data_IF_148823961630
#
_entry.id   IF_148823961630
#
_cell.length_a   1.000
_cell.length_b   1.000
_cell.length_c   1.000
_cell.angle_alpha   90.00
_cell.angle_beta   90.00
_cell.angle_gamma   90.00
#
_symmetry.space_group_name_H-M   'P 1'
#
loop_
_entity.id
_entity.type
_entity.pdbx_description
1 polymer ?
#
# COMPACT_ATOMS: atom_id res chain seq x y z
N UNK A 1 1.07 12.33 -33.14
CA UNK A 1 0.19 11.63 -32.64
C UNK A 1 -0.65 12.17 -31.44
N UNK A 2 -1.92 11.34 -31.52
CA UNK A 2 -2.50 11.92 -30.37
C UNK A 2 -2.67 11.39 -29.14
N UNK A 3 -2.23 12.37 -27.66
CA UNK A 3 -2.01 12.36 -26.49
C UNK A 3 -3.29 11.13 -25.72
N UNK A 4 -2.68 9.88 -25.49
CA UNK A 4 -3.53 9.02 -24.58
C UNK A 4 -4.01 9.75 -23.27
N UNK A 5 -5.37 9.57 -22.62
CA UNK A 5 -5.53 10.28 -21.66
C UNK A 5 -5.73 9.36 -20.14
N UNK A 6 -5.56 9.45 -19.49
CA UNK A 6 -5.94 8.12 -18.28
C UNK A 6 -6.04 9.02 -17.25
N UNK A 7 -7.41 9.01 -16.81
CA UNK A 7 -7.96 9.28 -15.49
C UNK A 7 -7.84 8.59 -14.41
N UNK A 8 -7.22 8.60 -13.38
CA UNK A 8 -7.16 7.59 -12.13
C UNK A 8 -8.02 8.18 -11.14
N UNK A 9 -8.76 7.38 -10.72
CA UNK A 9 -9.99 7.58 -9.55
C UNK A 9 -9.47 7.24 -8.44
N UNK A 10 -8.83 7.64 -6.99
CA UNK A 10 -8.41 7.27 -5.88
C UNK A 10 -9.35 7.93 -4.82
N UNK A 11 -9.21 7.39 -3.24
CA UNK A 11 -9.56 7.48 -2.24
C UNK A 11 -8.75 7.73 -1.27
N UNK A 12 -8.91 8.56 -0.04
CA UNK A 12 -7.99 9.04 0.98
C UNK A 12 -8.70 8.58 2.36
N UNK A 13 -9.15 7.16 1.87
CA UNK A 13 -9.60 6.31 3.15
C UNK A 13 -7.81 5.67 3.45
N UNK A 14 -7.58 6.19 3.99
CA UNK A 14 -5.97 5.58 3.95
C UNK A 14 -5.17 5.65 3.18
N UNK A 15 -3.62 5.71 3.77
CA UNK A 15 -2.42 5.89 2.23
C UNK A 15 -2.56 5.04 1.21
N UNK A 16 -3.08 4.17 1.62
CA UNK A 16 -2.19 2.81 0.64
C UNK A 16 -3.06 3.35 -0.87
N UNK A 17 -4.68 3.60 -1.19
CA UNK A 17 -5.12 3.89 -2.39
C UNK A 17 -4.54 5.20 -3.30
N UNK A 18 -4.12 6.31 -2.10
CA UNK A 18 -3.88 7.64 -2.99
C UNK A 18 -2.01 6.90 -3.75
N UNK A 19 -1.67 6.52 -2.89
CA UNK A 19 0.14 5.60 -3.09
C UNK A 19 -0.23 5.10 -4.07
N UNK A 20 -0.51 4.11 -4.47
CA UNK A 20 -1.08 3.19 -5.36
C UNK A 20 -1.34 3.90 -6.71
N UNK A 21 -2.28 5.11 -6.58
CA UNK A 21 -2.81 5.76 -8.03
C UNK A 21 -1.32 6.58 -8.28
N UNK A 22 -0.86 7.50 -7.65
CA UNK A 22 0.46 7.79 -7.85
C UNK A 22 1.46 7.22 -8.24
N UNK A 23 1.79 5.97 -7.95
CA UNK A 23 2.61 4.97 -8.33
C UNK A 23 2.44 5.00 -10.21
N UNK A 24 0.88 4.57 -10.29
CA UNK A 24 0.64 4.23 -11.54
C UNK A 24 0.94 6.01 -12.64
N UNK A 25 0.34 6.44 -11.85
CA UNK A 25 0.66 7.67 -12.55
C UNK A 25 2.50 7.99 -12.83
N UNK A 26 3.11 7.85 -11.68
CA UNK A 26 4.81 8.20 -11.84
C UNK A 26 5.07 7.10 -12.81
N UNK A 27 4.96 6.02 -12.96
CA UNK A 27 5.11 4.83 -13.65
C UNK A 27 4.55 5.18 -15.58
N UNK A 28 3.05 5.76 -15.39
CA UNK A 28 3.07 5.78 -16.87
C UNK A 28 3.54 7.34 -16.97
N UNK A 29 3.87 8.52 -16.71
CA UNK A 29 5.13 9.58 -17.22
C UNK A 29 6.36 9.34 -17.35
N UNK A 30 6.80 8.41 -16.60
CA UNK A 30 7.90 8.03 -16.78
C UNK A 30 7.92 6.88 -17.84
N UNK A 31 7.44 6.03 -18.59
CA UNK A 31 7.55 5.68 -19.77
C UNK A 31 6.94 6.27 -20.86
N UNK A 32 5.68 7.08 -20.87
CA UNK A 32 5.32 7.96 -22.15
C UNK A 32 5.55 9.23 -22.06
N UNK A 33 5.82 9.70 -21.08
CA UNK A 33 6.37 11.07 -20.74
C UNK A 33 5.34 12.04 -21.38
N UNK A 34 5.59 12.98 -22.32
CA UNK A 34 4.66 13.72 -22.98
C UNK A 34 3.50 13.08 -23.93
N UNK A 35 3.06 11.69 -24.64
CA UNK A 35 2.75 10.86 -25.19
C UNK A 35 1.26 10.55 -23.94
N UNK A 36 1.73 10.99 -22.67
CA UNK A 36 0.65 10.56 -21.76
C UNK A 36 -0.19 11.69 -20.84
N UNK A 37 -1.08 11.94 -20.95
CA UNK A 37 -1.76 12.85 -19.51
C UNK A 37 -2.43 11.81 -19.23
N UNK A 38 -2.26 12.28 -17.63
CA UNK A 38 -2.73 11.89 -16.75
C UNK A 38 -3.59 12.76 -16.07
N UNK A 39 -4.69 12.61 -14.68
CA UNK A 39 -5.42 12.79 -13.96
C UNK A 39 -5.43 12.17 -12.66
N UNK A 40 -5.11 12.27 -11.70
CA UNK A 40 -5.54 11.74 -10.31
C UNK A 40 -6.24 12.58 -9.81
N UNK A 41 -7.37 11.58 -9.10
CA UNK A 41 -8.83 12.49 -8.44
C UNK A 41 -9.16 11.55 -7.67
N UNK A 42 -9.53 12.44 -6.32
CA UNK A 42 -10.36 11.71 -5.46
C UNK A 42 -12.03 12.23 -5.62
N UNK A 43 -13.05 11.84 -6.33
CA UNK A 43 -14.24 11.79 -6.75
C UNK A 43 -14.86 12.65 -5.34
N UNK A 44 -14.78 11.99 -4.18
CA UNK A 44 -15.28 13.17 -3.14
C UNK A 44 -14.68 14.07 -2.52
N UNK A 45 -13.23 15.17 -3.23
CA UNK A 45 -12.83 16.15 -3.02
C UNK A 45 -13.50 17.15 -4.01
N UNK A 46 -14.26 16.34 -4.59
CA UNK A 46 -15.05 17.61 -6.20
C UNK A 46 -16.28 18.33 -5.33
N UNK A 47 -16.32 19.40 -5.74
CA UNK A 47 -17.42 20.52 -5.20
C UNK A 47 -18.95 20.06 -5.48
N UNK A 48 -18.96 19.19 -6.11
CA UNK A 48 -20.46 18.21 -5.57
C UNK A 48 -20.70 16.89 -5.49
N UNK A 49 -19.38 16.69 -4.60
CA UNK A 49 -19.56 15.34 -4.09
C UNK A 49 -20.56 15.04 -2.69
N UNK A 50 -21.18 14.55 -2.86
CA UNK A 50 -22.21 14.40 -1.71
C UNK A 50 -21.23 14.05 -0.19
N UNK A 51 -22.40 15.30 0.67
CA UNK A 51 -21.67 15.75 2.27
C UNK A 51 -21.65 14.32 2.67
N UNK A 52 -22.91 13.65 2.66
CA UNK A 52 -22.82 12.18 3.39
C UNK A 52 -22.10 11.31 2.99
N UNK A 53 -21.38 11.21 1.99
CA UNK A 53 -20.17 9.90 1.68
C UNK A 53 -19.37 10.45 2.54
N UNK A 54 -18.46 11.98 2.12
CA UNK A 54 -17.20 12.59 3.18
C UNK A 54 -17.84 12.39 4.16
N UNK A 55 -18.79 12.13 5.18
CA UNK A 55 -18.83 12.11 6.21
C UNK A 55 -18.54 10.81 6.57
N UNK A 56 -19.05 9.58 5.84
CA UNK A 56 -18.54 8.28 5.97
C UNK A 56 -17.53 7.66 6.04
N UNK A 57 -16.64 8.51 4.76
CA UNK A 57 -15.00 8.23 4.70
C UNK A 57 -14.20 8.59 5.86
N UNK A 58 -14.59 9.80 6.61
CA UNK A 58 -14.13 10.52 7.28
C UNK A 58 -14.41 9.95 9.28
N UNK A 59 -15.72 9.13 8.95
CA UNK A 59 -16.36 8.43 10.33
C UNK A 59 -15.53 6.87 9.90
N UNK A 60 -15.28 6.55 9.07
CA UNK A 60 -14.20 5.37 8.75
C UNK A 60 -12.99 5.46 9.76
N UNK A 61 -12.35 6.51 9.14
CA UNK A 61 -10.68 6.35 9.88
C UNK A 61 -11.02 6.82 11.59
N UNK A 62 -12.09 7.10 11.73
CA UNK A 62 -12.39 7.70 13.27
C UNK A 62 -12.84 6.06 14.22
N UNK A 63 -13.74 5.49 13.39
CA UNK A 63 -13.67 4.26 13.65
C UNK A 63 -12.67 3.22 14.02
N UNK A 64 -11.53 3.38 13.14
CA UNK A 64 -10.58 2.29 12.91
C UNK A 64 -9.75 2.33 14.18
N UNK A 65 -9.47 3.54 14.49
CA UNK A 65 -8.47 4.25 15.57
C UNK A 65 -9.36 4.14 16.94
N UNK A 66 -11.19 4.10 16.95
CA UNK A 66 -11.84 4.63 18.34
C UNK A 66 -12.19 3.70 18.65
N UNK A 67 -12.75 2.88 17.83
CA UNK A 67 -13.43 1.26 18.26
C UNK A 67 -12.89 0.23 17.24
N UNK A 68 -11.56 -0.13 17.48
CA UNK A 68 -11.44 -1.44 15.93
C UNK A 68 -12.20 -2.67 16.48
N UNK A 69 -13.53 -3.23 17.17
CA UNK A 69 -14.08 -3.79 17.81
C UNK A 69 -15.55 -3.86 16.66
N UNK A 70 -16.05 -2.72 16.64
CA UNK A 70 -17.49 -2.37 15.92
C UNK A 70 -16.40 -1.95 14.70
N UNK A 71 -15.04 -1.91 14.06
CA UNK A 71 -14.43 -1.57 12.68
C UNK A 71 -14.26 -3.21 12.47
N UNK A 72 -14.53 -3.96 13.10
CA UNK A 72 -14.22 -5.39 12.51
C UNK A 72 -15.57 -5.95 12.01
N UNK A 73 -16.28 -5.84 13.17
CA UNK A 73 -18.06 -6.29 12.71
C UNK A 73 -17.89 -5.21 11.10
N UNK A 74 -18.11 -4.18 10.92
CA UNK A 74 -18.75 -3.44 10.20
C UNK A 74 -17.68 -3.96 8.92
N UNK A 75 -16.52 -4.28 9.14
CA UNK A 75 -15.44 -4.68 7.82
C UNK A 75 -16.30 -6.08 7.57
N UNK A 76 -16.48 -7.16 8.38
CA UNK A 76 -16.95 -8.50 8.18
C UNK A 76 -18.55 -8.11 7.23
N UNK A 77 -19.12 -7.64 8.13
CA UNK A 77 -20.87 -6.89 7.12
C UNK A 77 -20.50 -6.39 5.78
N UNK A 78 -19.82 -5.81 5.35
CA UNK A 78 -19.44 -5.31 3.67
C UNK A 78 -18.84 -6.53 3.28
N UNK A 79 -17.98 -7.43 3.90
CA UNK A 79 -17.59 -8.75 3.28
C UNK A 79 -19.13 -9.86 2.84
N UNK A 80 -20.24 -9.49 3.12
CA UNK A 80 -21.48 -9.79 2.92
C UNK A 80 -21.54 -9.50 1.50
N UNK A 81 -22.33 -10.14 0.52
CA UNK A 81 -22.89 -10.31 -0.62
C UNK A 81 -23.92 -9.18 -0.44
N UNK A 82 -25.17 -8.97 -0.09
CA UNK A 82 -26.31 -8.98 0.24
C UNK A 82 -25.54 -7.03 0.48
N UNK A 83 -24.89 -7.06 1.65
CA UNK A 83 -24.40 -5.59 2.06
C UNK A 83 -23.72 -5.18 1.27
N UNK A 84 -22.72 -5.90 0.35
CA UNK A 84 -21.64 -5.73 -0.67
C UNK A 84 -23.06 -4.55 -1.93
N UNK A 85 -23.86 -5.37 -1.99
CA UNK A 85 -24.58 -4.90 -3.32
C UNK A 85 -25.64 -3.37 -2.98
N UNK A 86 -25.76 -3.43 -1.09
CA UNK A 86 -26.22 -2.36 -1.08
C UNK A 86 -25.34 -0.75 -1.14
N UNK A 87 -24.16 -1.33 -0.65
CA UNK A 87 -23.28 -0.18 -0.44
C UNK A 87 -23.44 -0.16 -1.77
N UNK A 88 -22.63 -1.00 -3.06
CA UNK A 88 -22.19 -0.17 -4.50
C UNK A 88 -23.90 0.19 -4.88
N UNK A 89 -24.58 0.07 -4.49
CA UNK A 89 -26.23 0.57 -5.48
C UNK A 89 -26.38 2.06 -4.91
N UNK A 90 -25.82 2.07 -3.36
CA UNK A 90 -26.19 3.24 -2.86
C UNK A 90 -24.72 4.68 -3.18
N UNK A 91 -23.30 3.89 -3.44
CA UNK A 91 -22.48 4.70 -3.63
C UNK A 91 -22.59 4.71 -5.30
N UNK A 92 -22.85 4.15 -6.34
CA UNK A 92 -23.26 4.25 -7.75
C UNK A 92 -24.48 5.51 -7.81
N UNK A 93 -25.61 5.28 -6.72
CA UNK A 93 -26.63 6.19 -6.93
C UNK A 93 -26.19 7.63 -6.76
N UNK A 94 -25.13 7.98 -5.77
CA UNK A 94 -25.05 9.29 -5.31
C UNK A 94 -23.64 9.87 -6.11
N UNK A 95 -22.78 8.86 -6.69
CA UNK A 95 -21.63 9.22 -7.48
C UNK A 95 -21.55 9.29 -8.91
N UNK A 96 -22.70 9.23 -9.23
CA UNK A 96 -23.31 9.43 -10.94
C UNK A 96 -22.97 10.35 -11.80
N UNK A 97 -23.21 11.58 -10.31
CA UNK A 97 -23.22 12.84 -11.43
C UNK A 97 -21.66 13.31 -11.76
N UNK A 98 -20.93 13.16 -10.39
CA UNK A 98 -19.69 13.72 -10.28
C UNK A 98 -18.57 12.42 -11.04
N UNK A 99 -18.97 10.98 -11.29
CA UNK A 99 -18.11 10.34 -12.23
C UNK A 99 -18.56 10.75 -13.97
N UNK A 100 -19.76 10.62 -14.00
CA UNK A 100 -19.89 11.60 -15.81
C UNK A 100 -19.64 12.37 -15.85
N UNK A 101 -19.05 14.24 -14.96
CA UNK A 101 -18.82 15.12 -15.04
C UNK A 101 -17.33 14.68 -15.08
N UNK A 102 -16.54 13.97 -14.78
CA UNK A 102 -15.66 13.57 -14.75
C UNK A 102 -14.69 12.90 -16.11
N UNK A 103 -15.38 12.02 -16.43
CA UNK A 103 -15.28 11.18 -17.74
C UNK A 103 -15.58 12.48 -18.68
N UNK A 104 -16.88 13.65 -19.13
CA UNK A 104 -16.75 14.43 -19.70
C UNK A 104 -16.49 15.50 -19.61
N UNK A 105 -15.17 15.76 -18.87
CA UNK A 105 -14.45 16.92 -19.02
C UNK A 105 -13.43 16.66 -19.45
N UNK A 106 -12.68 15.60 -18.32
CA UNK A 106 -11.20 14.90 -18.61
C UNK A 106 -11.41 14.48 -20.11
N UNK A 107 -12.13 13.46 -20.41
CA UNK A 107 -12.76 12.48 -22.15
C UNK A 107 -11.51 12.18 -22.10
N UNK A 108 -11.32 10.34 -21.19
CA UNK A 108 -10.05 10.03 -20.77
C UNK A 108 -10.49 8.74 -21.85
N UNK A 109 -9.18 8.26 -22.61
CA UNK A 109 -9.26 6.73 -23.38
C UNK A 109 -9.49 5.43 -22.13
N UNK A 110 -9.15 5.76 -21.24
CA UNK A 110 -9.09 4.90 -19.76
C UNK A 110 -9.25 5.30 -19.08
N UNK A 111 -10.06 4.80 -17.95
CA UNK A 111 -10.15 5.12 -16.53
C UNK A 111 -9.93 3.95 -15.47
N UNK A 112 -8.85 4.09 -14.74
CA UNK A 112 -8.24 3.40 -13.77
C UNK A 112 -8.88 4.13 -12.06
N UNK A 113 -8.93 2.27 -11.42
CA UNK A 113 -10.19 2.76 -9.69
C UNK A 113 -8.95 1.74 -9.41
N UNK A 114 -8.48 2.31 -8.25
CA UNK A 114 -7.79 1.74 -7.00
C UNK A 114 -8.70 2.24 -5.67
N UNK A 115 -10.03 2.28 -5.66
CA UNK A 115 -10.61 2.19 -4.74
C UNK A 115 -11.79 1.09 -5.13
N UNK A 116 -12.33 0.30 -4.14
CA UNK A 116 -13.50 -0.31 -4.37
C UNK A 116 -14.57 0.17 -5.24
N UNK A 117 -15.22 0.99 -4.48
CA UNK A 117 -16.60 1.37 -4.47
C UNK A 117 -17.05 2.39 -5.74
N UNK A 118 -15.27 2.70 -6.87
CA UNK A 118 -16.07 3.35 -7.76
C UNK A 118 -15.74 2.99 -9.38
N UNK A 119 -15.73 1.59 -9.40
CA UNK A 119 -15.38 0.59 -10.61
C UNK A 119 -17.12 1.08 -11.19
N UNK A 120 -18.00 0.79 -9.98
CA UNK A 120 -19.44 0.70 -10.86
C UNK A 120 -19.69 2.27 -11.12
N UNK A 121 -20.09 2.84 -10.17
CA UNK A 121 -20.42 4.62 -10.62
C UNK A 121 -19.80 5.01 -11.95
N UNK A 122 -18.38 4.39 -12.06
CA UNK A 122 -17.88 5.10 -13.14
C UNK A 122 -17.85 4.31 -14.51
N UNK A 123 -18.29 2.99 -14.42
CA UNK A 123 -18.35 2.41 -15.38
C UNK A 123 -19.88 2.72 -16.27
N UNK A 124 -21.19 3.07 -14.50
CA UNK A 124 -21.88 3.39 -15.02
C UNK A 124 -22.51 5.10 -16.30
N UNK A 125 -21.19 5.71 -15.78
CA UNK A 125 -21.01 7.64 -16.35
C UNK A 125 -20.25 6.72 -17.91
N UNK A 126 -19.44 5.63 -18.08
CA UNK A 126 -19.35 5.40 -19.22
C UNK A 126 -19.96 4.86 -20.30
N UNK A 127 -21.06 4.53 -19.72
CA UNK A 127 -21.88 3.68 -20.41
C UNK A 127 -22.97 4.82 -21.21
N UNK A 128 -23.06 6.07 -20.22
CA UNK A 128 -23.68 7.45 -20.70
C UNK A 128 -23.21 8.28 -21.79
N UNK A 129 -21.57 8.07 -22.05
CA UNK A 129 -20.96 8.51 -23.01
C UNK A 129 -21.20 7.94 -24.54
N UNK A 130 -20.82 8.41 -25.45
CA UNK A 130 -20.55 7.56 -26.26
C UNK A 130 -19.40 7.01 -26.88
N UNK A 131 -17.95 7.36 -26.29
CA UNK A 131 -16.90 7.06 -26.27
C UNK A 131 -16.66 5.84 -25.67
N UNK A 132 -15.68 4.92 -26.54
CA UNK A 132 -15.13 3.80 -25.96
C UNK A 132 -14.17 4.12 -25.31
N UNK A 133 -14.40 3.70 -23.64
CA UNK A 133 -13.64 4.37 -22.72
C UNK A 133 -13.25 2.56 -21.84
N UNK A 134 -12.29 2.43 -22.09
CA UNK A 134 -11.78 1.18 -21.23
C UNK A 134 -11.54 1.32 -19.26
N UNK A 135 -11.74 0.48 -18.79
CA UNK A 135 -12.22 1.01 -16.84
C UNK A 135 -11.17 -0.71 -16.60
N UNK A 136 -10.10 -0.27 -16.60
CA UNK A 136 -9.25 -0.60 -15.50
C UNK A 136 -9.48 -0.39 -13.86
N UNK A 137 -9.45 -1.84 -12.94
CA UNK A 137 -9.50 -2.09 -11.51
C UNK A 137 -8.03 -2.11 -10.85
N UNK A 138 -7.32 -1.42 -10.29
CA UNK A 138 -5.74 -1.96 -9.87
C UNK A 138 -6.42 -2.22 -7.96
N UNK A 139 -6.43 -3.55 -8.00
CA UNK A 139 -6.68 -4.03 -6.18
C UNK A 139 -5.74 -3.62 -4.96
N UNK A 140 -6.07 -2.99 -4.74
CA UNK A 140 -4.94 -2.56 -3.38
C UNK A 140 -4.59 -2.95 -2.23
N UNK A 141 -5.68 -3.66 -2.25
CA UNK A 141 -5.50 -4.99 -1.11
C UNK A 141 -4.48 -6.08 -1.07
N UNK A 142 -3.87 -6.43 -0.60
CA UNK A 142 -2.79 -7.59 -0.68
C UNK A 142 -3.45 -9.36 -0.92
N UNK A 143 -4.39 -9.71 -0.16
CA UNK A 143 -4.72 -10.76 0.31
C UNK A 143 -6.41 -11.12 0.78
N UNK A 144 -7.01 -10.85 1.47
CA UNK A 144 -7.94 -11.12 1.29
C UNK A 144 -9.22 -9.49 1.20
N UNK A 145 -9.62 -9.53 0.05
CA UNK A 145 -10.44 -8.63 -0.55
C UNK A 145 -12.32 -8.76 -0.53
N UNK A 146 -12.45 -7.60 -0.48
CA UNK A 146 -14.53 -7.41 -0.12
C UNK A 146 -14.73 -8.06 -2.02
N UNK A 147 -15.84 -8.58 -2.13
CA UNK A 147 -16.31 -8.44 -3.86
C UNK A 147 -16.43 -7.33 -4.11
N UNK A 148 -16.62 -6.31 -3.59
CA UNK A 148 -16.54 -4.66 -4.56
C UNK A 148 -15.62 -4.52 -5.41
N UNK A 149 -14.25 -4.89 -5.07
CA UNK A 149 -13.34 -4.95 -5.76
C UNK A 149 -13.04 -5.47 -7.56
N UNK A 150 -14.67 -6.53 -7.67
CA UNK A 150 -14.57 -7.63 -8.55
C UNK A 150 -15.75 -6.89 -10.01
N UNK A 151 -15.67 -5.73 -10.42
CA UNK A 151 -16.50 -5.21 -11.48
C UNK A 151 -16.30 -5.96 -13.02
N UNK A 152 -17.51 -6.70 -13.19
CA UNK A 152 -17.82 -7.19 -14.52
C UNK A 152 -17.45 -6.44 -15.83
N UNK A 153 -18.16 -5.12 -15.54
CA UNK A 153 -17.74 -3.47 -16.28
C UNK A 153 -16.14 -3.43 -16.65
N UNK A 154 -15.52 -4.01 -16.11
CA UNK A 154 -14.17 -3.90 -16.01
C UNK A 154 -13.46 -4.38 -17.25
N UNK A 155 -12.82 -3.52 -18.28
CA UNK A 155 -11.62 -4.51 -19.45
C UNK A 155 -10.77 -5.47 -18.69
N UNK A 156 -9.93 -4.83 -17.36
CA UNK A 156 -8.83 -5.28 -16.64
C UNK A 156 -8.94 -5.38 -15.28
N UNK A 157 -8.61 -6.31 -14.43
CA UNK A 157 -7.88 -6.20 -13.17
C UNK A 157 -6.54 -6.22 -12.96
N UNK A 158 -6.06 -5.24 -12.48
CA UNK A 158 -4.38 -5.28 -12.12
C UNK A 158 -4.83 -5.99 -10.67
N UNK A 159 -3.73 -7.54 -10.21
CA UNK A 159 -4.28 -8.10 -8.82
C UNK A 159 -2.93 -7.94 -8.25
N UNK A 160 -2.77 -8.17 -6.98
CA UNK A 160 -1.65 -8.26 -6.53
C UNK A 160 -0.80 -9.16 -6.16
N UNK A 161 -1.60 -10.24 -5.88
CA UNK A 161 -0.91 -12.11 -5.70
C UNK A 161 -1.93 -12.87 -6.36
N UNK A 162 -1.52 -14.03 -6.41
CA UNK A 162 -2.22 -15.26 -7.24
C UNK A 162 -3.37 -15.74 -6.49
N UNK A 163 -3.78 -15.36 -5.33
CA UNK A 163 -4.66 -15.63 -3.94
C UNK A 163 -5.49 -15.07 -4.93
N UNK A 164 -5.27 -13.27 -4.94
CA UNK A 164 -6.66 -13.05 -5.21
C UNK A 164 -6.96 -12.89 -6.47
N UNK A 165 -6.34 -13.39 -7.72
CA UNK A 165 -6.38 -13.76 -9.08
C UNK A 165 -7.74 -14.82 -8.95
N UNK A 166 -7.47 -15.78 -7.64
CA UNK A 166 -8.31 -16.87 -7.49
C UNK A 166 -9.63 -16.40 -7.37
N UNK A 167 -9.53 -15.48 -6.30
CA UNK A 167 -10.80 -15.05 -6.23
C UNK A 167 -11.15 -14.21 -6.93
N UNK A 168 -10.61 -13.58 -7.87
CA UNK A 168 -11.50 -12.79 -9.16
C UNK A 168 -11.88 -13.66 -9.86
N UNK A 169 -11.32 -15.26 -10.35
CA UNK A 169 -12.28 -16.36 -11.11
C UNK A 169 -13.54 -17.05 -10.24
N UNK A 170 -13.50 -16.83 -8.94
CA UNK A 170 -14.53 -17.26 -7.92
C UNK A 170 -15.57 -16.72 -8.41
N UNK A 171 -15.41 -14.73 -8.36
CA UNK A 171 -16.29 -13.88 -8.29
C UNK A 171 -16.83 -13.46 -10.27
N UNK A 172 -16.29 -14.30 -10.91
CA UNK A 172 -17.35 -14.88 -12.42
C UNK A 172 -15.91 -13.67 -13.13
N UNK A 173 -15.48 -12.99 -12.76
CA UNK A 173 -14.06 -11.94 -13.64
C UNK A 173 -13.65 -13.17 -14.57
N UNK A 174 -13.49 -13.40 -15.87
CA UNK A 174 -12.79 -13.96 -17.11
C UNK A 174 -11.44 -13.91 -16.93
N UNK A 175 -10.32 -15.25 -16.87
CA UNK A 175 -8.92 -15.19 -16.63
C UNK A 175 -8.34 -13.92 -17.96
N UNK A 176 -8.99 -13.74 -18.85
CA UNK A 176 -8.22 -13.21 -20.05
C UNK A 176 -8.67 -11.04 -19.33
N UNK A 177 -9.07 -11.14 -18.52
CA UNK A 177 -9.17 -10.00 -17.48
C UNK A 177 -9.01 -9.80 -16.36
N UNK A 178 -7.36 -10.41 -16.01
CA UNK A 178 -7.34 -10.38 -14.52
C UNK A 178 -5.23 -10.58 -14.87
N UNK A 179 -4.50 -9.96 -14.33
CA UNK A 179 -3.17 -9.67 -14.48
C UNK A 179 -2.46 -9.72 -13.04
N UNK A 180 -1.94 -10.73 -12.95
CA UNK A 180 -0.99 -10.21 -11.40
C UNK A 180 -0.07 -9.88 -11.81
N UNK A 181 0.11 -8.60 -11.49
CA UNK A 181 1.06 -7.52 -11.26
C UNK A 181 1.48 -7.36 -10.13
N UNK A 182 1.48 -7.79 -8.93
CA UNK A 182 2.00 -6.89 -7.83
C UNK A 182 0.65 -6.10 -7.36
N UNK A 183 0.86 -5.54 -5.99
CA UNK A 183 0.57 -3.86 -5.20
C UNK A 183 1.13 -3.30 -6.12
N UNK A 184 0.53 -1.94 -7.12
CA UNK A 184 1.61 -0.91 -7.36
C UNK A 184 2.80 -0.20 -6.10
N UNK A 185 3.43 -0.30 -6.13
CA UNK A 185 4.81 0.44 -5.14
C UNK A 185 5.30 1.81 -6.34
N UNK A 186 5.86 2.64 -5.79
CA UNK A 186 7.00 3.53 -6.11
C UNK A 186 7.76 3.31 -6.88
N UNK A 187 7.94 4.03 -8.27
CA UNK A 187 8.49 3.44 -9.15
C UNK A 187 10.27 3.57 -8.66
N UNK A 188 10.49 4.54 -7.97
CA UNK A 188 11.59 4.93 -7.31
C UNK A 188 12.34 3.53 -6.72
N UNK A 189 11.56 2.48 -5.85
CA UNK A 189 11.36 1.26 -5.73
C UNK A 189 12.70 0.64 -6.91
N UNK A 190 12.16 0.49 -7.77
CA UNK A 190 12.72 -0.62 -9.08
C UNK A 190 13.93 0.09 -9.66
N UNK A 191 14.12 1.40 -9.57
CA UNK A 191 15.07 2.33 -9.95
C UNK A 191 16.19 2.23 -8.72
N UNK A 192 16.07 2.21 -7.54
CA UNK A 192 16.95 2.17 -6.48
C UNK A 192 17.47 1.32 -6.99
N UNK A 193 19.16 0.78 -7.64
CA UNK A 193 20.08 -0.07 -7.79
C UNK A 193 21.41 0.05 -6.99
N UNK A 194 21.44 0.98 -6.15
CA UNK A 194 22.87 1.54 -5.64
C UNK A 194 23.21 0.71 -4.59
N UNK A 195 24.13 0.16 -4.11
CA UNK A 195 24.62 -0.76 -3.23
C UNK A 195 24.09 -0.13 -1.57
N UNK A 196 23.52 -1.33 -0.89
CA UNK A 196 23.00 -0.30 0.21
C UNK A 196 24.02 0.01 0.89
N UNK A 197 25.38 -0.47 0.73
CA UNK A 197 26.74 0.52 1.60
C UNK A 197 26.97 1.81 1.69
N UNK A 198 26.32 2.06 0.31
CA UNK A 198 26.86 3.64 -0.23
C UNK A 198 25.49 4.49 -0.31
N UNK A 199 24.24 3.11 0.03
CA UNK A 199 22.89 4.34 0.40
C UNK A 199 22.97 4.97 2.14
N UNK A 200 23.64 3.77 2.81
CA UNK A 200 23.97 4.20 3.82
C UNK A 200 25.09 5.39 4.27
N UNK A 201 26.03 5.65 3.09
CA UNK A 201 26.92 6.85 3.53
C UNK A 201 26.21 8.12 3.02
N UNK A 202 25.18 7.81 2.03
CA UNK A 202 24.01 9.17 2.09
C UNK A 202 23.74 8.96 2.47
N UNK A 203 22.82 8.59 3.47
CA UNK A 203 21.62 8.36 4.52
C UNK A 203 22.78 9.11 5.90
N UNK A 204 23.92 9.12 6.13
CA UNK A 204 24.59 9.41 6.86
C UNK A 204 24.69 8.39 7.98
N UNK A 205 24.43 6.99 7.48
CA UNK A 205 24.33 5.40 8.50
C UNK A 205 25.59 4.98 8.56
N UNK A 206 25.88 4.25 9.71
CA UNK A 206 27.34 3.72 9.54
C UNK A 206 26.94 2.42 8.79
N UNK A 207 27.99 2.13 7.78
CA UNK A 207 28.02 1.16 7.07
C UNK A 207 28.30 -0.21 7.39
N UNK A 208 29.15 -0.28 8.39
CA UNK A 208 29.59 -2.10 9.23
C UNK A 208 28.35 -2.46 10.44
N UNK A 209 27.28 -1.73 10.47
CA UNK A 209 26.68 -1.55 11.77
C UNK A 209 25.14 -2.33 10.92
N UNK A 210 24.25 -3.57 11.06
CA UNK A 210 23.22 -3.95 10.63
C UNK A 210 22.17 -2.74 11.14
N UNK A 211 21.50 -2.32 10.32
CA UNK A 211 20.53 -1.09 10.17
C UNK A 211 18.94 -2.07 10.47
N UNK A 212 18.65 -1.60 11.33
CA UNK A 212 16.69 -2.09 11.43
C UNK A 212 15.79 -0.46 11.20
N UNK A 213 15.16 -0.27 9.86
CA UNK A 213 14.55 0.58 9.86
C UNK A 213 12.66 0.26 10.72
N UNK A 214 12.83 1.60 11.70
CA UNK A 214 11.37 1.42 12.29
C UNK A 214 10.18 2.07 12.05
N UNK A 215 9.26 2.21 11.20
CA UNK A 215 8.35 3.10 10.54
C UNK A 215 7.06 2.96 11.48
N UNK A 216 6.69 3.90 11.77
CA UNK A 216 5.33 4.39 12.81
C UNK A 216 4.42 5.08 11.81
N UNK A 217 3.02 4.89 12.28
CA UNK A 217 1.83 6.05 11.22
C UNK A 217 0.80 6.35 12.93
N UNK A 218 0.42 7.50 12.27
CA UNK A 218 -0.61 7.64 13.68
C UNK A 218 -1.67 6.48 14.70
N UNK A 219 -1.57 5.59 13.43
CA UNK A 219 -2.19 4.15 13.71
C UNK A 219 -1.34 2.61 14.50
N UNK A 220 0.60 3.90 15.26
CA UNK A 220 1.05 2.59 15.81
C UNK A 220 1.31 2.99 17.15
N UNK A 221 1.01 2.03 17.93
CA UNK A 221 0.70 2.30 19.60
C UNK A 221 2.13 2.27 20.61
N UNK A 222 3.15 1.19 19.43
CA UNK A 222 3.85 0.60 19.93
C UNK A 222 5.88 1.22 20.02
N UNK A 223 5.86 1.92 19.45
CA UNK A 223 7.05 2.05 18.22
C UNK A 223 8.21 2.68 19.20
N UNK A 224 7.84 3.51 20.19
CA UNK A 224 8.67 4.51 20.85
C UNK A 224 9.00 3.22 21.60
N UNK A 225 8.28 1.87 22.19
CA UNK A 225 8.78 0.72 23.66
C UNK A 225 9.51 -0.15 22.97
N UNK A 226 9.65 -0.24 21.18
CA UNK A 226 10.52 -1.46 20.35
C UNK A 226 11.19 -0.08 20.05
N UNK A 227 11.64 0.60 20.00
CA UNK A 227 12.98 1.87 19.77
C UNK A 227 13.80 1.47 20.49
N UNK A 228 13.05 1.82 22.05
CA UNK A 228 13.84 1.88 23.05
C UNK A 228 14.55 0.49 23.37
N UNK A 229 13.18 -0.19 23.22
CA UNK A 229 14.15 -1.89 23.85
C UNK A 229 15.06 -2.64 22.90
N UNK A 230 15.18 -2.37 21.84
CA UNK A 230 16.10 -2.21 20.69
C UNK A 230 17.62 -1.72 21.19
N UNK A 231 17.24 -0.55 21.51
CA UNK A 231 18.45 0.32 21.58
C UNK A 231 19.39 -0.58 22.76
N UNK A 232 18.48 -0.85 23.57
CA UNK A 232 18.89 -1.08 25.02
C UNK A 232 19.46 -2.53 25.25
N UNK A 233 19.48 -3.03 23.97
CA UNK A 233 19.32 -4.61 23.31
C UNK A 233 21.26 -4.82 23.71
N UNK A 234 21.76 -5.69 24.34
CA UNK A 234 23.58 -5.97 23.49
C UNK A 234 23.47 -6.82 22.28
N UNK A 235 23.09 -5.71 21.43
CA UNK A 235 22.95 -6.36 20.25
C UNK A 235 24.01 -5.24 19.33
N UNK A 236 24.87 -5.68 18.39
CA UNK A 236 25.03 -4.25 17.47
C UNK A 236 23.85 -4.20 16.48
N UNK A 237 23.78 -2.64 16.40
CA UNK A 237 22.06 -2.23 15.53
C UNK A 237 22.42 -1.03 15.66
N UNK A 238 22.51 -0.30 14.62
CA UNK A 238 21.72 0.74 14.81
C UNK A 238 20.37 1.33 14.33
N UNK A 239 20.03 1.96 14.35
CA UNK A 239 18.29 2.10 14.16
C UNK A 239 17.96 3.85 13.47
N UNK A 240 17.10 3.07 12.38
CA UNK A 240 16.43 4.25 12.00
C UNK A 240 15.00 4.52 12.02
N UNK A 241 14.52 5.57 13.01
CA UNK A 241 13.02 5.47 13.12
C UNK A 241 12.34 6.53 12.48
N UNK A 242 11.67 6.06 11.81
CA UNK A 242 10.60 7.39 10.75
C UNK A 242 9.33 7.60 11.60
N UNK A 243 8.50 8.60 11.75
CA UNK A 243 7.50 8.76 12.81
C UNK A 243 6.28 8.85 11.59
N UNK A 244 6.54 9.27 10.52
CA UNK A 244 5.19 9.00 9.54
C UNK A 244 5.01 10.22 9.73
N UNK A 245 4.83 11.49 10.40
CA UNK A 245 4.27 12.84 10.44
C UNK A 245 3.89 13.07 12.26
N UNK A 246 3.67 11.77 13.27
CA UNK A 246 3.53 11.88 14.40
C UNK A 246 4.56 12.87 15.03
N UNK A 247 4.38 14.08 15.14
CA UNK A 247 4.89 15.18 15.54
C UNK A 247 5.36 14.82 17.09
N UNK A 248 4.17 14.42 17.87
CA UNK A 248 4.06 14.13 19.02
C UNK A 248 5.18 12.97 19.76
N UNK A 249 5.24 11.86 18.45
CA UNK A 249 5.82 10.72 18.69
C UNK A 249 7.35 10.99 18.64
N UNK A 250 8.24 12.06 17.45
CA UNK A 250 9.12 12.54 17.44
C UNK A 250 9.55 13.36 18.46
N UNK A 251 8.84 14.07 18.81
CA UNK A 251 9.45 14.95 20.68
C UNK A 251 9.60 13.73 21.15
N UNK A 252 8.66 13.19 21.39
CA UNK A 252 9.22 12.26 22.90
C UNK A 252 10.55 11.52 22.05
N UNK A 253 10.74 10.78 21.17
CA UNK A 253 12.19 10.15 20.89
C UNK A 253 13.22 11.40 21.31
N UNK A 254 13.11 12.18 20.45
CA UNK A 254 14.18 13.33 20.58
C UNK A 254 14.53 13.84 22.37
N UNK A 255 13.88 13.19 23.55
CA UNK A 255 14.08 13.31 24.52
C UNK A 255 14.43 12.35 24.96
N UNK A 256 14.70 10.95 24.27
CA UNK A 256 15.27 9.84 24.88
C UNK A 256 16.82 9.72 24.91
N UNK A 257 17.81 9.60 25.97
CA UNK A 257 18.68 9.40 25.95
C UNK A 257 18.79 7.97 25.20
N UNK A 258 19.83 8.07 24.22
CA UNK A 258 20.08 6.63 23.04
C UNK A 258 21.63 5.95 23.43
N UNK A 259 21.58 4.67 23.48
CA UNK A 259 22.81 4.30 23.72
C UNK A 259 23.56 3.91 22.63
N UNK A 260 23.23 3.35 21.66
CA UNK A 260 23.68 3.21 20.12
C UNK A 260 23.61 4.17 19.43
N UNK A 261 23.43 4.37 17.73
CA UNK A 261 23.01 4.92 16.74
C UNK A 261 21.67 4.96 16.38
N UNK A 262 21.52 6.09 16.43
CA UNK A 262 19.59 6.15 16.23
C UNK A 262 19.33 7.49 15.33
N UNK A 263 18.84 7.61 14.24
CA UNK A 263 18.41 8.43 13.60
C UNK A 263 16.98 8.31 13.35
N UNK A 264 16.70 9.76 13.86
CA UNK A 264 15.26 9.83 14.22
C UNK A 264 14.72 10.83 12.86
N UNK A 265 13.46 10.61 12.13
CA UNK A 265 12.90 11.24 11.12
C UNK A 265 11.80 11.52 11.26
N UNK A 266 10.85 12.70 10.95
CA UNK A 266 9.34 13.10 11.70
C UNK A 266 8.63 12.56 10.20
N UNK A 267 9.31 12.86 8.96
CA UNK A 267 8.73 12.21 7.64
C UNK A 267 10.05 12.47 6.72
N UNK A 268 9.48 11.67 5.59
CA UNK A 268 10.77 11.54 4.74
C UNK A 268 10.52 10.87 3.04
N UNK A 269 10.79 11.60 2.16
CA UNK A 269 10.61 11.42 0.98
C UNK A 269 11.30 10.24 0.09
N UNK A 270 12.18 9.69 0.84
CA UNK A 270 13.46 8.93 0.41
C UNK A 270 12.78 7.42 0.99
N UNK A 271 11.86 7.13 1.18
CA UNK A 271 11.47 5.80 1.87
C UNK A 271 12.02 4.58 0.89
N UNK A 272 12.09 4.76 -0.21
CA UNK A 272 12.96 3.50 -0.81
C UNK A 272 14.27 3.65 -0.87
N UNK A 273 14.71 4.71 -0.76
CA UNK A 273 16.84 4.42 -0.43
C UNK A 273 17.05 3.97 0.86
N UNK A 274 15.95 4.23 2.40
CA UNK A 274 15.94 4.01 3.31
C UNK A 274 15.67 2.24 3.48
N UNK A 275 14.35 1.81 2.73
CA UNK A 275 14.43 0.58 2.97
C UNK A 275 15.17 -0.38 1.98
N UNK A 276 15.67 -0.07 0.84
CA UNK A 276 17.33 -0.34 0.27
C UNK A 276 18.51 -0.28 1.35
N UNK A 277 18.49 0.33 1.91
CA UNK A 277 19.46 0.49 2.85
C UNK A 277 19.65 -0.26 3.92
N UNK A 278 18.15 -0.36 4.67
CA UNK A 278 17.94 -1.58 5.79
C UNK A 278 18.10 -3.12 5.76
N UNK A 279 18.43 -3.61 6.91
CA UNK A 279 18.52 -4.72 6.94
C UNK A 279 17.28 -5.70 6.88
N UNK A 280 16.22 -5.05 7.73
CA UNK A 280 15.06 -5.15 8.31
C UNK A 280 14.43 -4.28 8.58
N UNK A 281 13.01 -4.41 8.56
CA UNK A 281 11.83 -3.41 8.58
C UNK A 281 11.03 -3.69 10.04
N UNK A 282 10.76 -3.20 11.18
CA UNK A 282 9.77 -2.94 12.04
C UNK A 282 8.43 -2.36 11.58
N UNK A 283 7.20 -2.78 11.12
CA UNK A 283 5.92 -1.35 10.82
C UNK A 283 4.67 -2.69 11.59
N UNK A 284 3.79 -1.96 10.88
CA UNK A 284 2.30 -2.66 11.05
C UNK A 284 2.44 -3.69 9.57
N UNK A 285 0.90 -4.29 9.91
CA UNK A 285 1.00 -5.19 8.47
C UNK A 285 0.40 -4.23 7.16
N UNK A 286 0.16 -3.13 7.05
CA UNK A 286 -0.27 -2.65 5.58
C UNK A 286 0.04 -3.16 4.53
N UNK A 287 -0.98 -3.34 3.55
CA UNK A 287 -1.09 -3.67 1.95
C UNK A 287 0.48 -2.90 1.49
N UNK A 288 0.53 -1.57 1.62
CA UNK A 288 1.51 -0.54 0.89
C UNK A 288 2.90 -1.11 1.19
N UNK A 289 3.23 -1.12 2.36
CA UNK A 289 4.08 -0.58 3.46
C UNK A 289 4.69 -2.45 3.46
N UNK A 290 3.71 -3.52 3.40
CA UNK A 290 4.11 -4.92 2.73
C UNK A 290 5.04 -4.70 1.73
N UNK A 291 4.10 -4.31 0.77
CA UNK A 291 4.40 -4.94 -0.82
C UNK A 291 5.44 -3.96 -1.06
N UNK A 292 6.03 -2.84 -0.24
CA UNK A 292 7.42 -2.13 -0.43
C UNK A 292 8.62 -2.46 -0.29
N UNK A 293 8.14 -2.85 1.13
CA UNK A 293 9.43 -4.09 1.78
C UNK A 293 9.78 -5.17 1.16
N UNK A 294 9.12 -5.89 0.17
CA UNK A 294 9.44 -6.95 -0.15
C UNK A 294 9.76 -6.79 -1.97
N UNK A 295 9.25 -6.11 -2.10
CA UNK A 295 9.96 -5.52 -3.51
C UNK A 295 11.18 -4.88 -3.32
N UNK A 296 11.35 -4.24 -1.69
CA UNK A 296 12.75 -3.85 -1.55
C UNK A 296 13.64 -4.63 -1.53
N UNK A 297 13.25 -6.20 -1.13
CA UNK A 297 13.78 -7.55 -0.81
C UNK A 297 14.02 -7.46 1.03
N UNK A 298 13.73 -6.77 1.03
CA UNK A 298 13.50 -6.36 2.86
C UNK A 298 12.70 -7.08 3.78
N UNK A 299 13.36 -7.90 4.75
CA UNK A 299 12.29 -8.66 5.84
C UNK A 299 11.87 -8.04 6.94
N UNK A 300 10.48 -8.15 7.36
CA UNK A 300 9.74 -7.66 7.87
C UNK A 300 8.78 -8.62 9.49
N UNK A 301 9.43 -7.27 10.59
CA UNK A 301 9.16 -7.75 11.62
C UNK A 301 7.65 -7.37 11.62
N UNK A 302 6.52 -7.64 11.63
CA UNK A 302 5.31 -6.99 11.77
C UNK A 302 5.30 -7.20 13.24
N UNK A 303 5.13 -6.11 14.16
CA UNK A 303 4.27 -5.75 15.13
C UNK A 303 3.11 -5.26 15.53
N UNK A 304 2.42 -4.86 14.84
CA UNK A 304 0.93 -4.67 14.79
C UNK A 304 -0.02 -4.66 13.46
N UNK A 305 -1.19 -5.17 13.36
CA UNK A 305 -1.99 -5.32 12.57
C UNK A 305 -3.13 -5.01 12.82
N UNK A 306 -4.45 -4.65 11.97
CA UNK A 306 -5.59 -3.88 12.37
C UNK A 306 -6.42 -5.26 11.97
N UNK A 307 -7.23 -5.19 12.65
CA UNK A 307 -8.21 -6.75 13.21
C UNK A 307 -9.00 -6.71 11.57
N UNK A 308 -9.13 -7.55 11.56
CA UNK A 308 -9.96 -7.75 10.16
C UNK A 308 -8.95 -7.80 8.71
N UNK A 309 -8.71 -6.43 8.10
CA UNK A 309 -8.19 -5.94 6.64
C UNK A 309 -6.46 -6.18 6.66
N UNK A 310 -5.55 -6.26 8.17
CA UNK A 310 -4.57 -6.55 7.87
C UNK A 310 -3.90 -7.78 8.10
N UNK A 311 -4.72 -8.96 8.58
CA UNK A 311 -4.39 -10.00 8.89
C UNK A 311 -4.39 -11.19 7.85
N UNK A 312 -4.72 -10.95 7.05
CA UNK A 312 -4.24 -11.68 5.87
C UNK A 312 -2.88 -10.99 5.34
N UNK A 313 -2.55 -9.89 5.06
CA UNK A 313 -1.15 -9.82 5.47
C UNK A 313 -0.41 -10.50 6.11
N UNK A 314 -0.09 -10.09 7.82
CA UNK A 314 0.38 -10.94 8.55
C UNK A 314 0.79 -12.16 8.29
N UNK A 315 -0.45 -13.03 7.32
CA UNK A 315 -0.32 -14.39 6.96
C UNK A 315 0.83 -14.44 6.07
N UNK A 316 0.27 -14.03 4.95
CA UNK A 316 0.61 -13.92 3.62
C UNK A 316 2.48 -13.88 3.74
N UNK A 317 3.09 -12.55 4.32
CA UNK A 317 4.54 -12.53 5.24
C UNK A 317 5.00 -13.99 5.68
N UNK A 318 4.20 -13.99 6.88
CA UNK A 318 4.11 -15.51 7.91
C UNK A 318 4.44 -16.89 6.96
N UNK A 319 3.36 -16.99 6.24
CA UNK A 319 3.58 -18.48 5.75
C UNK A 319 4.52 -18.17 4.46
N UNK A 320 5.10 -16.79 3.63
CA UNK A 320 5.95 -17.14 2.96
C UNK A 320 7.43 -17.07 3.54
N UNK A 321 7.50 -17.09 5.24
CA UNK A 321 8.86 -16.85 5.58
C UNK A 321 9.25 -15.54 4.96
N UNK A 322 8.73 -14.83 4.46
CA UNK A 322 9.47 -13.42 4.24
C UNK A 322 9.40 -12.57 5.22
N UNK A 323 9.17 -12.92 6.74
CA UNK A 323 9.32 -12.37 7.91
C UNK A 323 8.82 -12.47 9.33
N UNK A 324 8.58 -11.69 10.24
CA UNK A 324 7.90 -12.58 11.49
C UNK A 324 7.00 -11.89 11.86
N UNK A 325 5.46 -12.22 12.85
CA UNK A 325 4.45 -11.92 13.61
C UNK A 325 5.27 -12.16 15.10
N UNK A 326 5.69 -10.54 15.28
CA UNK A 326 5.85 -10.41 16.49
C UNK A 326 4.80 -9.18 17.33
N UNK A 327 4.15 -9.48 17.94
CA UNK A 327 2.78 -8.39 18.58
C UNK A 327 3.11 -7.60 19.00
N UNK A 328 4.64 -7.88 20.25
CA UNK A 328 4.78 -7.43 21.34
C UNK A 328 6.55 -6.46 21.39
N UNK A 329 6.64 -5.27 22.09
CA UNK A 329 8.36 -5.00 21.80
C UNK A 329 9.08 -6.42 22.30
N UNK A 330 8.63 -6.83 23.44
CA UNK A 330 9.25 -8.55 23.58
C UNK A 330 10.33 -9.44 22.28
N UNK A 331 8.99 -9.77 21.66
CA UNK A 331 8.61 -10.45 20.54
C UNK A 331 9.23 -10.02 19.62
N UNK A 332 9.55 -8.63 19.31
CA UNK A 332 10.47 -7.76 18.19
C UNK A 332 11.81 -7.79 18.34
N UNK A 333 11.83 -7.56 19.92
CA UNK A 333 13.93 -8.15 20.09
C UNK A 333 14.21 -9.35 20.17
N UNK A 334 13.47 -10.48 20.41
CA UNK A 334 13.19 -11.76 19.94
C UNK A 334 13.86 -11.94 18.81
N UNK A 335 13.11 -11.79 18.08
CA UNK A 335 13.23 -12.13 16.68
C UNK A 335 14.23 -10.89 15.98
N UNK A 336 14.33 -9.63 16.12
CA UNK A 336 15.73 -9.06 16.25
C UNK A 336 17.36 -9.61 16.35
N UNK A 337 17.01 -10.34 17.61
CA UNK A 337 18.35 -10.83 18.68
C UNK A 337 18.35 -12.05 17.49
N UNK A 338 17.59 -13.02 17.37
CA UNK A 338 17.82 -14.27 16.38
C UNK A 338 18.10 -14.01 15.28
N UNK A 339 17.61 -13.34 14.34
CA UNK A 339 18.14 -12.93 13.12
C UNK A 339 19.50 -12.05 13.10
N UNK A 340 19.85 -11.83 14.08
CA UNK A 340 21.25 -10.85 13.72
C UNK A 340 22.06 -12.00 14.74
N UNK A 341 22.04 -12.82 15.47
CA UNK A 341 22.73 -13.42 16.48
C UNK A 341 22.49 -15.18 16.34
N UNK A 342 21.57 -15.35 15.54
CA UNK A 342 21.28 -16.91 15.09
C UNK A 342 22.45 -17.46 15.17
N UNK A 343 22.58 -18.70 14.95
CA UNK A 343 23.58 -19.61 13.92
C UNK A 343 22.54 -20.97 13.40
N UNK A 344 22.55 -21.15 11.99
CA UNK A 344 22.93 -20.06 11.14
C UNK A 344 22.23 -18.83 11.14
N UNK A 345 22.70 -17.55 10.37
CA UNK A 345 22.17 -16.07 10.54
C UNK A 345 20.82 -16.41 9.60
N UNK A 346 19.55 -16.41 10.61
CA UNK A 346 17.81 -17.07 9.90
C UNK A 346 17.92 -15.45 8.77
N UNK A 347 18.59 -14.15 9.09
CA UNK A 347 18.06 -13.24 8.24
C UNK A 347 18.23 -13.49 6.76
N UNK A 348 19.49 -13.94 6.69
CA UNK A 348 19.14 -14.20 4.65
C UNK A 348 18.49 -14.70 4.41
N UNK A 349 18.00 -16.24 4.84
CA UNK A 349 17.19 -16.69 4.43
C UNK A 349 15.37 -16.08 4.22
N UNK A 350 15.33 -15.39 5.15
CA UNK A 350 14.30 -14.60 4.98
C UNK A 350 14.25 -13.12 4.03
N UNK A 351 15.46 -13.24 3.93
CA UNK A 351 15.58 -11.95 2.62
C UNK A 351 15.36 -11.70 1.40
N UNK A 352 16.12 -13.69 1.07
CA UNK A 352 16.04 -14.27 -0.07
C UNK A 352 13.79 -14.50 -0.20
N UNK A 353 13.63 -14.77 0.87
CA UNK A 353 12.09 -15.31 0.34
C UNK A 353 11.19 -13.77 0.51
N UNK A 354 11.81 -12.76 1.09
CA UNK A 354 11.23 -11.61 0.45
C UNK A 354 11.51 -11.13 -0.83
N UNK A 355 12.95 -10.85 -1.23
CA UNK A 355 13.23 -10.63 -2.84
C UNK A 355 12.19 -11.60 -3.70
N UNK A 356 11.90 -13.15 -3.07
CA UNK A 356 11.08 -13.99 -4.13
C UNK A 356 9.67 -13.16 -4.44
N UNK A 357 9.24 -13.31 -3.28
CA UNK A 357 7.62 -12.16 -3.33
C UNK A 357 7.91 -10.72 -3.80
N UNK A 358 8.75 -9.85 -4.03
CA UNK A 358 8.94 -8.46 -4.20
C UNK A 358 8.56 -8.51 -5.74
N UNK A 359 7.63 -7.29 -6.22
CA UNK A 359 6.97 -7.02 -6.99
C UNK A 359 7.50 -5.28 -7.62
N UNK A 360 8.68 -5.17 -7.21
CA UNK A 360 9.23 -3.73 -7.68
C UNK A 360 8.77 -2.90 -9.33
N UNK A 361 8.65 -3.66 -10.14
CA UNK A 361 8.26 -3.34 -11.35
C UNK A 361 6.57 -2.89 -11.39
N UNK A 362 5.98 -3.00 -10.34
CA UNK A 362 4.25 -3.76 -10.68
C UNK A 362 3.94 -2.17 -10.91
N UNK A 363 4.09 -1.19 -10.73
CA UNK A 363 3.51 0.12 -11.03
C UNK A 363 3.71 0.17 -12.51
N UNK A 364 5.18 0.05 -13.14
CA UNK A 364 5.45 -0.27 -14.21
C UNK A 364 4.61 -1.39 -15.14
N UNK A 365 4.45 -2.47 -14.42
CA UNK A 365 3.47 -3.31 -15.03
C UNK A 365 2.05 -2.53 -15.93
N UNK A 366 1.43 -2.43 -14.41
CA UNK A 366 0.31 -1.69 -14.80
C UNK A 366 0.24 -0.71 -15.51
N UNK A 367 0.66 -0.19 -15.64
CA UNK A 367 1.31 1.17 -16.51
C UNK A 367 1.20 1.05 -18.10
N UNK A 368 2.19 -0.28 -18.43
CA UNK A 368 2.21 -0.83 -19.48
C UNK A 368 1.08 -1.76 -20.03
N UNK A 369 -0.27 -1.83 -18.92
CA UNK A 369 -0.99 -2.72 -19.38
C UNK A 369 -2.42 -1.99 -19.56
N UNK A 370 -2.37 -0.47 -18.82
CA UNK A 370 -2.92 0.77 -18.57
C UNK A 370 -3.29 1.12 -20.53
N UNK A 371 -1.77 1.27 -21.06
CA UNK A 371 -1.49 2.12 -21.73
C UNK A 371 -1.83 1.21 -22.87
N UNK A 372 -1.96 -0.17 -23.13
CA UNK A 372 -2.40 -1.31 -24.13
C UNK A 372 -3.65 -1.25 -23.99
N UNK A 373 -4.68 -0.62 -22.99
CA UNK A 373 -6.07 -0.87 -23.09
C UNK A 373 -6.46 0.76 -23.49
N UNK A 374 -5.51 1.84 -23.74
CA UNK A 374 -5.76 3.00 -24.18
C UNK A 374 -6.24 3.52 -26.05
#
# INVERSE_FOLDING_TARGET
MTQKRVLILTADAGFGHRSAAEAVEAALAELYGDQCVTKVVNPLDEADAPELIRQLEEGYDEMVVEDPALYRIAYHAMGTPLVADIVEAFATRLLNDVMLRLVQDFQPHVVVSTYPTYAQPVALAIKETTQDIALAVVITDLTDVQSLWYSRAATMHFVPTSLIRQQAYDNKIPATRVWVTGLPVHPAIARETRDPLVLRDTLGWMQEIPTGLIVASARTQQMATISRLLDRAQIVLQLAVVCGGDGELFRRLQQVQWHGPVHLYDWVDNMPQMMKAADFIVSKAGGLIVSESLACGLPMIISEALPGQEVGNVRYVVENEAGTWAPGPAEVLATAFSWLKGTPPQLDAVRANAVRLGKPRAAYDIAEGVWGLA
#
